data_IF_534501070685
#
_entry.id   IF_534501070685
#
_cell.length_a   1.000
_cell.length_b   1.000
_cell.length_c   1.000
_cell.angle_alpha   90.00
_cell.angle_beta   90.00
_cell.angle_gamma   90.00
#
_symmetry.space_group_name_H-M   'P 1'
#
loop_
_entity.id
_entity.type
_entity.pdbx_description
1 polymer ?
#
# COMPACT_ATOMS: atom_id res chain seq x y z
N UNK A 1 24.09 -26.70 13.62
CA UNK A 1 23.49 -26.30 12.26
C UNK A 1 22.25 -25.37 12.58
N UNK A 2 21.92 -24.10 12.67
CA UNK A 2 21.04 -23.28 12.48
C UNK A 2 19.97 -23.55 11.44
N UNK A 3 19.23 -24.31 12.04
CA UNK A 3 17.99 -24.56 10.77
C UNK A 3 17.77 -23.45 10.35
N UNK A 4 17.77 -23.08 8.76
CA UNK A 4 17.30 -21.84 8.22
C UNK A 4 15.25 -22.12 8.17
N UNK A 5 15.13 -21.40 8.39
CA UNK A 5 13.57 -21.25 8.53
C UNK A 5 13.21 -20.92 6.86
N UNK A 6 11.83 -21.91 6.15
CA UNK A 6 12.45 -22.03 5.11
C UNK A 6 11.67 -20.62 4.59
N UNK A 7 13.00 -20.25 3.84
CA UNK A 7 12.44 -19.01 2.91
C UNK A 7 11.01 -19.54 2.05
N UNK A 8 10.17 -18.63 1.89
CA UNK A 8 9.03 -19.03 1.11
C UNK A 8 9.66 -18.20 0.04
N UNK A 9 8.99 -19.15 -1.53
CA UNK A 9 9.68 -18.37 -2.75
C UNK A 9 8.35 -17.21 -3.39
N UNK A 10 7.51 -17.11 -2.46
CA UNK A 10 6.61 -16.41 -2.89
C UNK A 10 5.67 -15.42 -1.65
N UNK A 11 5.51 -14.26 -1.37
CA UNK A 11 4.09 -13.76 -0.89
C UNK A 11 3.04 -12.90 -0.95
N UNK A 12 1.68 -13.60 -1.06
CA UNK A 12 0.73 -13.37 -1.80
C UNK A 12 -0.47 -12.26 -0.65
N UNK A 13 -1.24 -11.29 -1.56
CA UNK A 13 -1.56 -10.84 -0.63
C UNK A 13 -3.10 -10.79 -1.43
N UNK A 14 -4.48 -10.23 -0.96
CA UNK A 14 -5.71 -10.07 -1.84
C UNK A 14 -5.55 -8.63 -2.43
N UNK A 15 -4.85 -7.92 -2.19
CA UNK A 15 -4.66 -6.49 -2.68
C UNK A 15 -3.03 -5.81 -2.50
N UNK A 16 -2.36 -5.00 -3.20
CA UNK A 16 -1.24 -4.48 -2.72
C UNK A 16 -1.18 -3.33 -1.83
N UNK A 17 -2.11 -2.81 -1.32
CA UNK A 17 -2.68 -2.13 -0.33
C UNK A 17 -2.56 -2.34 1.19
N UNK A 18 -2.63 -3.76 1.47
CA UNK A 18 -2.30 -4.49 2.37
C UNK A 18 -1.12 -5.28 2.66
N UNK A 19 0.16 -5.72 1.63
CA UNK A 19 1.16 -5.46 2.06
C UNK A 19 2.23 -4.88 2.67
N UNK A 20 1.80 -3.45 2.63
CA UNK A 20 2.36 -1.88 2.77
C UNK A 20 1.94 -1.00 3.54
N UNK A 21 2.17 -0.28 4.44
CA UNK A 21 1.26 1.08 5.23
C UNK A 21 1.45 2.43 4.69
N UNK A 22 2.57 2.56 3.63
CA UNK A 22 3.29 3.63 3.32
C UNK A 22 4.11 3.11 1.85
N UNK A 23 4.08 4.75 1.51
CA UNK A 23 4.92 4.49 -0.15
C UNK A 23 6.16 4.44 0.08
N UNK A 24 6.76 4.09 0.91
CA UNK A 24 8.43 3.75 1.70
C UNK A 24 8.38 2.39 1.74
N UNK A 25 7.56 2.04 2.82
CA UNK A 25 6.90 0.46 3.25
C UNK A 25 7.22 0.07 1.77
N UNK A 26 6.74 0.52 0.30
CA UNK A 26 6.20 -0.40 -0.74
C UNK A 26 8.32 -0.49 -1.42
N UNK A 27 8.64 0.61 -1.42
CA UNK A 27 9.86 0.55 -1.84
C UNK A 27 10.91 -0.18 -1.04
N UNK A 28 11.22 -0.66 0.26
CA UNK A 28 11.35 -1.28 1.03
C UNK A 28 11.03 -2.96 0.93
N UNK A 29 10.04 -3.18 0.70
CA UNK A 29 9.21 -4.51 -0.39
C UNK A 29 10.05 -4.96 -1.11
N UNK A 30 10.05 -3.86 -2.36
CA UNK A 30 10.25 -3.55 -3.49
C UNK A 30 12.00 -4.46 -3.76
N UNK A 31 12.85 -3.66 -2.38
CA UNK A 31 14.41 -4.15 -2.09
C UNK A 31 14.32 -5.35 -1.44
N UNK A 32 13.72 -5.60 -0.53
CA UNK A 32 13.86 -6.86 0.28
C UNK A 32 13.51 -8.17 -0.86
N UNK A 33 12.60 -7.78 -2.04
CA UNK A 33 11.54 -8.95 -2.86
C UNK A 33 13.03 -9.44 -3.83
N UNK A 34 14.23 -7.90 -4.58
CA UNK A 34 15.68 -7.92 -5.16
C UNK A 34 16.60 -8.64 -4.65
N UNK A 35 16.91 -8.29 -3.55
CA UNK A 35 17.78 -9.00 -2.31
C UNK A 35 17.85 -10.77 -2.10
N UNK A 36 16.42 -10.59 -1.79
CA UNK A 36 16.10 -12.00 -1.43
C UNK A 36 15.73 -13.27 -2.71
N UNK A 37 15.13 -12.93 -3.72
CA UNK A 37 14.53 -13.95 -4.76
C UNK A 37 13.41 -13.74 -4.41
N UNK A 38 12.40 -13.32 -3.25
CA UNK A 38 11.06 -13.22 -2.90
C UNK A 38 10.31 -13.13 -4.08
N UNK A 39 8.70 -13.80 -4.77
CA UNK A 39 8.39 -12.43 -5.54
C UNK A 39 7.14 -12.21 -4.81
N UNK A 40 6.53 -10.96 -4.62
CA UNK A 40 5.56 -10.23 -4.21
C UNK A 40 4.16 -10.45 -5.28
N UNK A 41 3.10 -10.92 -4.85
CA UNK A 41 2.00 -10.81 -5.59
C UNK A 41 0.77 -10.64 -5.11
N UNK A 42 -0.09 -9.67 -5.80
CA UNK A 42 -1.33 -9.27 -5.29
C UNK A 42 -2.53 -9.64 -6.26
N UNK A 43 -3.45 -10.44 -6.04
CA UNK A 43 -4.96 -10.63 -6.30
C UNK A 43 -5.64 -9.81 -6.44
N UNK A 44 -5.83 -8.40 -7.13
CA UNK A 44 -6.50 -8.14 -7.95
C UNK A 44 -7.60 -8.07 -8.21
N UNK A 45 -8.66 -6.92 -8.05
CA UNK A 45 -10.10 -7.63 -8.67
C UNK A 45 -10.25 -7.72 -10.21
N UNK A 46 -8.90 -7.25 -10.65
CA UNK A 46 -8.84 -7.07 -12.16
C UNK A 46 -7.63 -8.00 -12.57
N UNK A 47 -7.20 -8.81 -11.48
CA UNK A 47 -5.77 -10.23 -12.03
C UNK A 47 -4.75 -9.78 -11.01
N UNK A 48 -3.58 -10.34 -11.31
CA UNK A 48 -2.83 -10.39 -10.48
C UNK A 48 -1.76 -9.51 -10.88
N UNK A 49 -1.24 -8.33 -9.52
CA UNK A 49 -0.28 -7.50 -9.88
C UNK A 49 1.04 -8.12 -9.34
N UNK A 50 2.23 -8.24 -10.18
CA UNK A 50 3.65 -8.97 -9.80
C UNK A 50 4.21 -7.85 -9.79
N UNK A 51 4.59 -7.75 -8.60
CA UNK A 51 5.79 -6.62 -7.94
C UNK A 51 7.02 -7.21 -8.53
N UNK A 52 7.32 -8.62 -8.79
CA UNK A 52 8.97 -8.62 -9.42
C UNK A 52 8.71 -7.94 -10.59
N UNK A 53 7.71 -7.19 -11.68
CA UNK A 53 8.17 -7.09 -12.79
C UNK A 53 8.27 -5.46 -12.47
N UNK A 54 9.03 -4.50 -13.25
CA UNK A 54 9.22 -2.91 -13.30
C UNK A 54 7.49 -2.52 -13.47
N UNK A 55 6.68 -3.46 -14.63
CA UNK A 55 5.44 -2.79 -14.81
C UNK A 55 4.04 -3.11 -13.56
N UNK A 56 4.46 -3.87 -12.70
CA UNK A 56 3.81 -3.88 -11.17
C UNK A 56 4.34 -3.11 -10.01
N UNK A 57 5.28 -3.20 -10.00
CA UNK A 57 6.06 -1.97 -9.52
C UNK A 57 5.46 -0.69 -9.67
N UNK A 58 5.51 -0.02 -11.19
CA UNK A 58 4.86 1.32 -11.50
C UNK A 58 3.81 1.25 -11.11
N UNK A 59 2.44 0.34 -11.40
CA UNK A 59 1.50 0.33 -10.99
C UNK A 59 1.12 0.35 -9.42
N UNK A 60 1.64 -0.36 -8.76
CA UNK A 60 1.54 -0.17 -7.33
C UNK A 60 2.26 0.84 -6.65
N UNK A 61 3.28 1.55 -7.23
CA UNK A 61 3.47 2.90 -6.94
C UNK A 61 2.34 4.11 -7.07
N UNK A 62 1.53 4.01 -8.59
CA UNK A 62 0.73 4.91 -8.69
C UNK A 62 -0.80 4.95 -8.22
N UNK A 63 -0.63 3.53 -7.70
CA UNK A 63 -2.20 3.41 -6.90
C UNK A 63 -1.43 3.91 -5.57
N UNK A 64 -0.57 3.82 -4.95
CA UNK A 64 -0.06 4.53 -3.29
C UNK A 64 -0.15 5.98 -3.21
N UNK A 65 0.38 6.28 -4.68
CA UNK A 65 -0.02 8.06 -5.07
C UNK A 65 -1.34 8.38 -5.39
N UNK A 66 -1.75 7.42 -5.54
CA UNK A 66 -3.40 7.89 -5.63
C UNK A 66 -4.23 7.78 -4.22
N UNK A 67 -4.09 6.75 -3.57
CA UNK A 67 -4.50 6.30 -2.19
C UNK A 67 -4.30 7.69 -1.34
N UNK A 68 -3.26 7.82 -1.83
CA UNK A 68 -2.74 9.11 -0.44
C UNK A 68 -3.24 10.28 -0.55
N UNK A 69 -3.67 10.90 -2.13
CA UNK A 69 -4.35 11.84 -2.34
C UNK A 69 -5.67 11.55 -2.03
N UNK A 70 -6.45 10.87 -2.03
CA UNK A 70 -7.66 10.78 -1.67
C UNK A 70 -7.72 10.69 -0.15
N UNK A 71 -6.94 10.15 0.16
CA UNK A 71 -6.65 10.46 2.10
C UNK A 71 -6.67 11.65 2.07
N UNK A 72 -5.42 12.73 1.77
CA UNK A 72 -5.27 14.28 1.68
C UNK A 72 -6.81 14.65 1.43
N UNK A 73 -7.54 14.63 0.62
CA UNK A 73 -8.87 15.18 -0.20
C UNK A 73 -9.65 14.58 1.29
N UNK A 74 -9.76 13.58 1.88
CA UNK A 74 -11.06 13.58 3.06
C UNK A 74 -10.83 14.07 4.03
N UNK A 75 -8.90 13.84 4.39
CA UNK A 75 -8.88 15.14 5.31
C UNK A 75 -9.75 16.35 5.48
N UNK A 76 -9.14 16.83 4.33
CA UNK A 76 -9.33 18.29 4.01
C UNK A 76 -10.99 18.57 4.12
N UNK A 77 -11.65 17.68 3.55
CA UNK A 77 -13.34 18.03 3.72
C UNK A 77 -13.64 17.61 4.95
N UNK A 78 -13.08 16.44 5.98
CA UNK A 78 -13.54 16.76 7.40
C UNK A 78 -12.99 17.59 8.24
N UNK A 79 -12.08 18.35 8.14
CA UNK A 79 -11.48 19.50 8.65
C UNK A 79 -12.27 20.53 8.09
N UNK A 80 -13.29 20.66 7.18
CA UNK A 80 -14.10 22.05 7.09
C UNK A 80 -15.14 21.70 7.33
N UNK A 81 -15.74 20.00 7.46
CA UNK A 81 -17.19 19.78 7.74
C UNK A 81 -16.96 20.20 9.22
N UNK A 82 -15.88 19.73 9.82
CA UNK A 82 -15.52 19.91 11.81
C UNK A 82 -15.64 21.65 11.88
N UNK A 83 -15.07 22.87 11.01
CA UNK A 83 -15.24 23.85 11.16
C UNK A 83 -16.68 24.54 11.33
N UNK A 84 -17.12 23.73 10.39
CA UNK A 84 -18.72 24.11 10.05
C UNK A 84 -19.67 24.02 11.36
N UNK A 85 -19.42 22.48 11.88
CA UNK A 85 -20.07 22.35 13.47
C UNK A 85 -19.91 23.29 14.29
N UNK A 86 -18.40 23.54 14.21
CA UNK A 86 -18.06 24.27 15.72
C UNK A 86 -18.81 25.73 15.70
N UNK A 87 -18.34 26.44 14.02
CA UNK A 87 -19.12 27.26 13.94
C UNK A 87 -20.52 27.81 13.97
N UNK A 88 -21.58 26.58 13.84
CA UNK A 88 -23.04 26.26 13.79
C UNK A 88 -23.29 25.97 15.37
N UNK A 89 -22.17 25.84 16.59
CA UNK A 89 -22.32 25.60 17.65
C UNK A 89 -22.86 23.93 18.01
N UNK A 90 -22.58 23.61 17.18
CA UNK A 90 -23.02 21.34 17.04
C UNK A 90 -21.74 21.37 17.95
N UNK A 91 -21.60 20.08 18.74
CA UNK A 91 -21.21 19.33 19.09
C UNK A 91 -19.87 18.33 18.34
N UNK A 92 -19.19 18.07 18.32
CA UNK A 92 -18.00 17.08 17.26
C UNK A 92 -18.93 16.26 17.05
#
# INVERSE_FOLDING_TARGET
>A
MIARTACPDAIVSRHYDRMYRTPWDLEDLVDLAEATGVTPAAAQAQGVLDLSTPSGRLAARIGAVVARNETEMRVERQVLGHRRRRESGRPF
#
